data_IF_466863886016
#
_entry.id   IF_466863886016
#
_cell.length_a   1.000
_cell.length_b   1.000
_cell.length_c   1.000
_cell.angle_alpha   90.00
_cell.angle_beta   90.00
_cell.angle_gamma   90.00
#
_symmetry.space_group_name_H-M   'P 1'
#
loop_
_entity.id
_entity.type
_entity.pdbx_description
1 polymer ?
#
# COMPACT_ATOMS: atom_id res chain seq x y z
N UNK A 1 -7.94 11.61 -23.53
CA UNK A 1 -7.57 10.93 -24.93
C UNK A 1 -6.07 10.63 -24.96
N UNK A 2 -6.12 9.03 -24.73
CA UNK A 2 -5.17 8.48 -24.91
C UNK A 2 -4.27 8.67 -25.96
N UNK A 3 -2.93 8.64 -25.56
CA UNK A 3 -2.31 9.41 -26.96
C UNK A 3 -1.84 8.30 -27.77
N UNK A 4 -1.58 7.79 -29.23
CA UNK A 4 -1.24 7.12 -29.32
C UNK A 4 0.23 7.27 -30.48
N UNK A 5 0.84 6.74 -30.09
CA UNK A 5 1.86 6.68 -31.14
C UNK A 5 2.59 5.71 -32.46
N UNK A 6 3.50 5.90 -33.12
CA UNK A 6 3.87 4.76 -34.31
C UNK A 6 5.06 4.40 -33.00
N UNK A 7 6.02 3.30 -33.00
CA UNK A 7 7.01 2.63 -32.32
C UNK A 7 7.98 3.00 -34.21
N UNK A 8 9.20 2.69 -33.88
CA UNK A 8 10.33 2.66 -35.46
C UNK A 8 9.74 1.42 -36.49
N UNK A 9 8.83 0.84 -35.78
CA UNK A 9 8.63 -0.34 -36.75
C UNK A 9 7.41 -0.19 -37.45
N UNK A 10 6.39 1.33 -36.77
CA UNK A 10 5.00 1.56 -38.04
C UNK A 10 4.05 0.72 -37.18
N UNK A 11 4.31 0.06 -36.18
CA UNK A 11 3.34 -0.27 -35.11
C UNK A 11 2.68 0.42 -34.30
N UNK A 12 1.33 0.50 -33.98
CA UNK A 12 0.47 1.34 -32.97
C UNK A 12 0.62 0.75 -31.62
N UNK A 13 2.21 1.29 -31.32
CA UNK A 13 1.74 1.01 -29.81
C UNK A 13 0.97 1.86 -28.80
N UNK A 14 0.03 1.27 -27.80
CA UNK A 14 -0.67 1.97 -26.70
C UNK A 14 0.57 2.49 -26.00
N UNK A 15 0.55 3.18 -25.33
CA UNK A 15 1.77 4.03 -24.30
C UNK A 15 1.48 3.34 -23.03
N UNK A 16 0.50 2.63 -22.75
CA UNK A 16 -0.59 2.16 -21.63
C UNK A 16 -1.01 1.21 -21.19
N UNK A 17 -0.48 -0.01 -21.86
CA UNK A 17 -0.98 -1.26 -21.55
C UNK A 17 -0.59 -2.11 -19.96
N UNK A 18 0.96 -1.64 -20.12
CA UNK A 18 1.56 -2.00 -18.91
C UNK A 18 0.89 -1.54 -17.35
N UNK A 19 -0.06 -0.20 -17.13
CA UNK A 19 -0.71 0.08 -16.33
C UNK A 19 -2.12 0.04 -16.02
N UNK A 20 -2.55 -0.71 -17.59
CA UNK A 20 -4.10 -1.10 -17.11
C UNK A 20 -4.64 -1.50 -15.44
N UNK A 21 -5.08 -0.70 -14.87
CA UNK A 21 -5.73 -1.35 -13.22
C UNK A 21 -7.11 -1.54 -13.20
N UNK A 22 -7.31 -1.87 -12.26
CA UNK A 22 -8.92 -2.59 -12.19
C UNK A 22 -10.05 -1.53 -12.24
N UNK A 23 -9.50 -0.26 -11.55
CA UNK A 23 -9.97 0.93 -11.99
C UNK A 23 -10.73 1.10 -13.53
N UNK A 24 -9.91 1.20 -14.49
CA UNK A 24 -9.70 1.24 -16.30
C UNK A 24 -10.67 0.08 -16.68
N UNK A 25 -10.97 -1.14 -15.73
CA UNK A 25 -11.46 -2.20 -16.47
C UNK A 25 -13.35 -1.56 -16.08
N UNK A 26 -12.88 -0.87 -15.14
CA UNK A 26 -14.62 -0.98 -14.85
C UNK A 26 -15.26 0.44 -15.54
N UNK A 27 -14.32 1.51 -15.43
CA UNK A 27 -14.11 2.34 -16.53
C UNK A 27 -14.89 2.35 -17.79
N UNK A 28 -14.30 1.04 -18.60
CA UNK A 28 -14.42 0.35 -19.98
C UNK A 28 -15.63 -0.36 -19.77
N UNK A 29 -16.11 -0.96 -18.97
CA UNK A 29 -17.18 -1.16 -18.52
C UNK A 29 -18.18 -0.46 -18.54
N UNK A 30 -18.39 0.30 -18.04
CA UNK A 30 -19.23 1.56 -17.75
C UNK A 30 -19.33 2.36 -19.08
N UNK A 31 -18.77 2.28 -19.91
CA UNK A 31 -18.26 3.07 -21.27
C UNK A 31 -19.28 1.96 -21.85
N UNK A 32 -18.93 0.88 -22.24
CA UNK A 32 -19.66 -0.21 -22.76
C UNK A 32 -21.16 -0.40 -22.70
N UNK A 33 -21.27 -0.53 -21.13
CA UNK A 33 -22.72 -0.69 -20.68
C UNK A 33 -23.27 0.86 -21.53
N UNK A 34 -23.05 1.48 -21.11
CA UNK A 34 -23.72 3.10 -21.80
C UNK A 34 -24.24 2.76 -23.28
N UNK A 35 -23.44 1.74 -23.96
CA UNK A 35 -23.40 2.01 -25.72
C UNK A 35 -24.42 1.08 -25.62
N UNK A 36 -24.59 -0.24 -24.77
CA UNK A 36 -25.65 -1.26 -24.90
C UNK A 36 -26.81 -1.03 -24.45
N UNK A 37 -27.11 -0.03 -23.19
CA UNK A 37 -28.24 0.83 -22.54
C UNK A 37 -28.94 1.42 -24.07
N UNK A 38 -28.04 2.19 -25.25
CA UNK A 38 -28.30 2.66 -26.26
C UNK A 38 -28.57 1.58 -27.46
N UNK A 39 -28.22 0.58 -27.61
CA UNK A 39 -28.71 -0.73 -28.23
C UNK A 39 -29.89 -1.23 -27.87
N UNK A 40 -30.23 -1.44 -26.84
CA UNK A 40 -31.49 -1.87 -26.28
C UNK A 40 -32.37 -0.93 -26.52
N UNK A 41 -32.45 0.19 -25.97
CA UNK A 41 -33.19 1.32 -26.51
C UNK A 41 -33.96 1.33 -28.02
N UNK A 42 -33.19 1.03 -29.07
CA UNK A 42 -33.11 1.10 -30.47
C UNK A 42 -33.64 0.04 -30.68
N UNK A 43 -32.97 -1.30 -30.70
CA UNK A 43 -33.54 -2.09 -31.43
C UNK A 43 -33.96 -3.35 -30.01
N UNK A 44 -34.37 -3.38 -29.44
CA UNK A 44 -34.51 -4.23 -28.36
C UNK A 44 -33.51 -5.15 -27.51
N UNK A 45 -34.47 -5.75 -26.50
CA UNK A 45 -32.77 -6.27 -25.71
C UNK A 45 -32.47 -7.88 -26.64
N UNK A 46 -33.01 -8.66 -27.20
CA UNK A 46 -32.20 -9.32 -28.16
C UNK A 46 -31.47 -9.40 -28.97
N UNK A 47 -31.19 -7.79 -29.69
CA UNK A 47 -30.36 -7.49 -30.13
C UNK A 47 -28.38 -7.57 -29.38
N UNK A 48 -28.79 -7.76 -28.07
CA UNK A 48 -27.79 -8.13 -27.09
C UNK A 48 -27.45 -9.01 -26.36
N UNK A 49 -28.65 -9.87 -26.15
CA UNK A 49 -28.85 -10.66 -25.20
C UNK A 49 -27.69 -11.99 -25.77
N UNK A 50 -27.08 -11.95 -27.10
CA UNK A 50 -26.16 -13.15 -27.30
C UNK A 50 -24.41 -12.57 -27.19
N UNK A 51 -24.50 -11.53 -26.88
CA UNK A 51 -22.89 -10.55 -27.12
C UNK A 51 -23.16 -10.00 -25.75
N UNK A 52 -23.70 -10.10 -24.73
CA UNK A 52 -23.61 -9.28 -23.12
C UNK A 52 -23.10 -10.13 -22.43
N UNK A 53 -23.12 -11.94 -22.45
CA UNK A 53 -22.69 -12.73 -21.73
C UNK A 53 -20.82 -12.98 -22.07
N UNK A 54 -20.87 -12.47 -23.40
CA UNK A 54 -19.24 -12.50 -23.81
C UNK A 54 -18.35 -11.14 -23.75
N UNK A 55 -19.13 -10.32 -23.82
CA UNK A 55 -18.37 -9.37 -22.68
C UNK A 55 -18.09 -9.26 -21.91
N UNK A 56 -18.87 -10.04 -20.73
CA UNK A 56 -18.85 -9.70 -19.37
C UNK A 56 -17.63 -11.01 -18.78
N UNK A 57 -17.25 -12.18 -19.86
CA UNK A 57 -16.47 -12.64 -20.02
C UNK A 57 -14.67 -12.50 -20.28
N UNK A 58 -15.17 -11.40 -21.36
CA UNK A 58 -13.69 -10.81 -21.72
C UNK A 58 -13.45 -10.04 -20.53
N UNK A 59 -14.17 -8.95 -19.75
CA UNK A 59 -13.96 -8.05 -19.04
C UNK A 59 -13.75 -8.75 -17.90
N UNK A 60 -14.13 -9.64 -17.00
CA UNK A 60 -14.07 -10.69 -16.33
C UNK A 60 -12.83 -11.00 -16.21
N UNK A 61 -11.90 -11.58 -17.44
CA UNK A 61 -10.62 -11.82 -17.91
C UNK A 61 -9.31 -10.51 -17.58
N UNK A 62 -10.51 -9.62 -18.08
CA UNK A 62 -9.42 -8.33 -18.26
C UNK A 62 -9.05 -8.00 -16.82
N UNK A 63 -10.25 -8.14 -15.68
CA UNK A 63 -10.43 -7.78 -14.15
C UNK A 63 -9.22 -8.65 -13.79
N UNK A 64 -9.50 -10.03 -13.79
CA UNK A 64 -8.45 -10.77 -13.50
C UNK A 64 -7.21 -10.42 -13.98
N UNK A 65 -6.42 -10.69 -15.03
CA UNK A 65 -5.21 -9.68 -15.47
C UNK A 65 -4.78 -8.56 -14.83
N UNK A 66 -5.62 -7.91 -14.94
CA UNK A 66 -5.47 -6.31 -13.90
C UNK A 66 -4.93 -6.69 -12.79
N UNK A 67 -5.80 -7.29 -11.80
CA UNK A 67 -5.30 -7.63 -10.80
C UNK A 67 -4.65 -8.59 -10.31
N UNK A 68 -4.16 -8.88 -11.41
CA UNK A 68 -2.32 -10.26 -10.83
C UNK A 68 -1.57 -9.06 -11.49
N UNK A 69 -1.47 -8.07 -12.68
CA UNK A 69 -0.46 -7.18 -13.00
C UNK A 69 -0.18 -6.35 -11.82
N UNK A 70 -1.24 -5.56 -11.56
CA UNK A 70 -1.25 -5.15 -9.69
C UNK A 70 -0.29 -5.42 -8.60
N UNK A 71 -0.88 -7.14 -8.76
CA UNK A 71 -0.02 -7.98 -7.50
C UNK A 71 1.62 -8.30 -8.21
N UNK A 72 1.30 -8.63 -9.49
CA UNK A 72 2.61 -8.39 -9.49
C UNK A 72 3.52 -7.50 -9.77
N UNK A 73 3.35 -5.68 -10.04
CA UNK A 73 3.86 -4.96 -9.85
C UNK A 73 4.37 -4.25 -8.07
N UNK A 74 3.48 -4.72 -7.50
CA UNK A 74 3.50 -4.56 -5.72
C UNK A 74 4.64 -5.58 -5.54
N UNK A 75 4.58 -6.64 -5.92
CA UNK A 75 6.27 -7.91 -5.95
C UNK A 75 7.10 -7.64 -6.24
N UNK A 76 7.04 -6.76 -7.67
CA UNK A 76 8.84 -6.58 -7.85
C UNK A 76 9.15 -4.86 -7.81
N UNK A 77 7.81 -4.19 -7.34
CA UNK A 77 9.05 -3.19 -6.27
C UNK A 77 9.01 -3.48 -5.15
N UNK A 78 8.70 -3.94 -4.36
CA UNK A 78 8.53 -5.12 -2.89
C UNK A 78 10.36 -5.28 -3.00
N UNK A 79 10.71 -6.16 -4.35
CA UNK A 79 11.72 -6.70 -4.57
C UNK A 79 13.28 -5.85 -4.97
N UNK A 80 12.71 -4.82 -5.78
CA UNK A 80 13.68 -3.66 -6.21
C UNK A 80 13.72 -2.85 -4.38
N UNK A 81 13.28 -2.98 -3.85
CA UNK A 81 13.41 -1.92 -2.81
C UNK A 81 14.15 -2.90 -1.52
N UNK A 82 13.55 -4.29 -1.79
CA UNK A 82 14.58 -4.86 -1.02
C UNK A 82 16.49 -5.19 -1.53
N UNK A 83 16.32 -4.99 -2.55
CA UNK A 83 17.42 -4.83 -3.85
C UNK A 83 18.53 -3.87 -3.00
N UNK A 84 17.12 -2.77 -3.34
CA UNK A 84 18.40 -1.28 -2.76
C UNK A 84 18.65 -1.09 -1.35
N UNK A 85 18.17 -2.06 -0.63
CA UNK A 85 18.24 -1.89 1.14
C UNK A 85 19.91 -2.95 1.37
N UNK A 86 19.62 -4.42 0.96
CA UNK A 86 20.82 -5.08 0.49
C UNK A 86 21.98 -4.44 -0.29
N UNK A 87 21.65 -3.42 -0.95
CA UNK A 87 23.09 -2.82 -1.88
C UNK A 87 23.88 -2.05 -0.99
N UNK A 88 22.63 -1.51 -0.10
CA UNK A 88 23.03 -0.24 0.86
C UNK A 88 23.97 -0.73 1.62
N UNK A 89 23.38 -1.75 2.65
CA UNK A 89 23.83 -2.45 3.62
C UNK A 89 25.28 -3.06 3.17
N UNK A 90 25.76 -3.91 2.05
CA UNK A 90 26.79 -4.45 1.55
C UNK A 90 27.38 -2.89 1.05
N UNK A 91 27.53 -2.14 0.74
CA UNK A 91 28.75 -1.14 0.55
C UNK A 91 28.90 -0.13 2.10
N UNK A 92 27.92 0.07 2.90
CA UNK A 92 27.84 0.32 4.54
C UNK A 92 29.21 -0.68 5.06
N UNK A 93 28.71 -1.93 4.76
CA UNK A 93 29.74 -3.30 5.35
C UNK A 93 31.07 -3.00 4.60
N UNK A 94 31.31 -2.75 3.50
CA UNK A 94 32.25 -2.64 3.01
C UNK A 94 33.26 -1.20 3.21
N UNK A 95 32.87 -0.42 3.06
CA UNK A 95 33.10 0.87 4.16
C UNK A 95 33.71 0.80 5.85
N UNK A 96 33.05 0.29 6.50
CA UNK A 96 33.23 -0.34 7.81
C UNK A 96 34.46 -1.09 7.89
N UNK A 97 34.62 -2.25 6.97
CA UNK A 97 35.74 -3.38 6.72
C UNK A 97 36.66 -2.40 6.08
N UNK A 98 37.28 -1.25 5.23
CA UNK A 98 37.57 -0.55 4.69
C UNK A 98 38.58 0.38 5.90
N UNK A 99 37.62 0.62 7.28
CA UNK A 99 38.01 1.71 7.75
C UNK A 99 38.69 0.69 9.07
N UNK A 100 38.12 0.02 9.49
CA UNK A 100 39.01 -0.88 10.35
C UNK A 100 40.02 -1.90 10.22
N UNK A 101 40.57 -1.35 8.66
CA UNK A 101 41.84 -2.44 8.11
C UNK A 101 42.70 -1.00 8.10
N UNK A 102 42.38 0.24 7.56
CA UNK A 102 43.25 1.30 7.61
C UNK A 102 43.50 1.74 9.23
N UNK A 103 42.49 1.80 10.09
CA UNK A 103 42.80 1.52 11.84
C UNK A 103 43.59 0.53 12.20
N UNK A 104 43.90 -0.23 11.14
CA UNK A 104 44.98 -1.97 12.03
C UNK A 104 46.12 -1.23 11.08
N UNK A 105 46.12 -0.91 9.70
CA UNK A 105 47.50 -0.63 9.59
C UNK A 105 48.19 0.81 9.98
N UNK A 106 47.09 1.53 10.85
CA UNK A 106 47.93 2.44 11.40
C UNK A 106 48.58 2.23 13.08
N UNK A 107 47.73 1.16 13.53
CA UNK A 107 48.20 0.92 14.94
C UNK A 107 49.18 -0.25 14.66
N UNK A 108 49.32 -0.91 13.43
CA UNK A 108 50.52 -1.40 12.68
C UNK A 108 51.89 -0.81 12.61
N UNK A 109 51.96 0.58 11.75
CA UNK A 109 52.74 1.21 11.91
C UNK A 109 53.18 2.06 13.41
N UNK A 110 52.34 2.39 14.08
CA UNK A 110 52.57 2.83 14.71
C UNK A 110 53.80 2.04 15.81
N UNK A 111 53.25 0.56 16.31
CA UNK A 111 53.50 -0.55 16.79
C UNK A 111 55.63 -0.55 16.09
N UNK A 112 55.64 -0.79 14.57
CA UNK A 112 57.02 -0.45 14.15
C UNK A 112 57.61 0.27 14.29
N UNK A 113 57.59 1.70 14.41
CA UNK A 113 58.26 2.63 14.42
C UNK A 113 58.18 3.04 16.40
N UNK A 114 57.89 2.78 17.01
CA UNK A 114 57.98 2.31 18.29
C UNK A 114 59.24 1.80 18.54
N UNK A 115 59.01 0.23 18.29
CA UNK A 115 59.92 -0.61 18.09
C UNK A 115 61.36 -0.14 17.37
N UNK A 116 61.06 0.27 16.43
CA UNK A 116 62.41 0.62 15.57
C UNK A 116 63.33 1.98 16.59
N UNK A 117 62.58 2.85 17.48
CA UNK A 117 63.08 3.82 18.13
C UNK A 117 63.48 2.97 19.34
N UNK A 118 63.16 2.03 19.62
CA UNK A 118 63.54 1.46 20.89
C UNK A 118 64.55 0.72 20.67
N UNK A 119 64.85 0.46 19.62
CA UNK A 119 66.06 -0.47 19.06
C UNK A 119 67.18 0.52 18.55
N UNK A 120 66.84 1.65 18.41
CA UNK A 120 67.49 2.72 17.81
C UNK A 120 68.20 3.20 19.13
N UNK A 121 67.66 3.17 20.38
CA UNK A 121 68.17 3.57 21.39
C UNK A 121 68.76 2.65 22.22
N UNK A 122 68.86 1.25 22.43
CA UNK A 122 69.40 -0.03 22.60
C UNK A 122 70.73 0.25 21.41
N UNK A 123 70.60 0.72 20.77
CA UNK A 123 71.96 0.64 20.25
C UNK A 123 72.66 1.88 20.27
N UNK A 124 72.39 2.72 20.60
CA UNK A 124 72.90 4.04 20.77
C UNK A 124 73.97 4.03 22.47
N UNK A 125 72.81 3.27 23.22
CA UNK A 125 73.38 3.20 24.69
C UNK A 125 74.53 2.14 24.65
N UNK A 126 74.37 1.26 23.75
CA UNK A 126 75.35 0.07 23.63
C UNK A 126 76.74 0.84 22.94
N UNK A 127 76.89 1.62 22.17
CA UNK A 127 77.61 2.43 21.43
C UNK A 127 78.34 3.32 22.03
N UNK A 128 77.64 3.82 23.32
CA UNK A 128 78.28 5.03 24.31
C UNK A 128 78.55 4.15 25.71
N UNK A 129 78.36 3.12 25.28
CA UNK A 129 78.78 1.94 26.82
C UNK A 129 80.43 1.63 25.96
N UNK A 130 80.17 1.07 25.07
CA UNK A 130 82.04 0.63 24.45
C UNK A 130 82.74 1.84 24.53
N UNK A 131 82.17 3.14 23.71
CA UNK A 131 82.92 4.53 24.18
C UNK A 131 83.43 4.34 25.15
N UNK A 132 82.68 4.62 26.41
CA UNK A 132 83.14 4.88 27.70
C UNK A 132 84.30 3.89 28.22
N UNK A 133 84.00 2.27 27.79
CA UNK A 133 84.76 1.44 28.16
C UNK A 133 86.10 2.08 27.75
N UNK A 134 86.16 2.13 26.53
CA UNK A 134 87.17 2.36 25.80
C UNK A 134 88.23 3.79 26.28
N UNK A 135 87.82 5.06 26.20
CA UNK A 135 88.14 6.21 26.83
C UNK A 135 88.54 5.83 28.34
N UNK A 136 88.09 5.02 29.32
CA UNK A 136 88.45 4.41 30.30
C UNK A 136 89.83 3.86 30.49
N UNK A 137 90.57 2.88 28.97
CA UNK A 137 91.53 2.21 28.71
C UNK A 137 92.57 2.79 28.25
N UNK A 138 92.32 4.05 27.60
CA UNK A 138 93.62 5.10 26.63
C UNK A 138 93.58 6.10 27.92
N UNK A 139 92.93 6.33 28.75
CA UNK A 139 93.70 7.22 30.14
C UNK A 139 94.38 6.38 30.47
N UNK A 140 94.45 5.18 31.04
CA UNK A 140 94.94 4.14 31.95
C UNK A 140 96.78 4.00 31.20
N UNK A 141 96.45 4.35 29.28
CA UNK A 141 97.52 3.80 28.44
C UNK A 141 98.47 4.94 28.81
N UNK A 142 97.79 6.12 28.47
CA UNK A 142 98.16 7.36 28.71
C UNK A 142 98.98 8.03 29.40
N UNK A 143 98.98 8.01 30.68
CA UNK A 143 99.41 8.23 31.99
C UNK A 143 100.92 7.77 31.89
N UNK A 144 101.35 7.23 30.59
CA UNK A 144 102.53 6.06 31.23
C UNK A 144 104.15 7.09 30.35
N UNK A 145 103.94 7.26 29.53
CA UNK A 145 105.43 7.58 28.54
C UNK A 145 104.30 8.68 28.07
N UNK A 146 105.47 9.73 28.34
CA UNK A 146 106.80 10.80 27.88
C UNK A 146 107.05 12.07 28.30
N UNK A 147 108.11 12.66 28.81
CA UNK A 147 109.11 13.62 29.13
C UNK A 147 110.82 13.29 28.06
N UNK A 148 110.96 14.31 26.95
CA UNK A 148 110.89 15.44 27.12
C UNK A 148 112.52 16.09 26.33
N UNK A 149 112.88 16.43 25.34
CA UNK A 149 114.13 16.69 24.84
C UNK A 149 114.36 17.44 23.40
N UNK A 150 113.24 17.38 22.56
CA UNK A 150 113.42 18.12 21.08
C UNK A 150 112.47 19.09 20.84
N UNK A 151 112.40 20.22 21.84
CA UNK A 151 111.08 21.21 22.70
C UNK A 151 111.72 22.35 21.19
N UNK A 152 113.05 23.04 21.31
CA UNK A 152 113.07 24.24 20.44
C UNK A 152 113.25 23.65 18.79
N UNK A 153 113.98 23.20 17.87
CA UNK A 153 114.06 23.04 16.69
C UNK A 153 112.72 22.72 16.70
N UNK A 154 112.09 21.66 17.15
CA UNK A 154 110.74 21.24 17.00
C UNK A 154 109.30 22.39 17.19
N UNK A 155 109.79 23.49 18.11
CA UNK A 155 109.08 24.40 18.04
C UNK A 155 108.84 25.53 16.69
N UNK A 156 110.34 25.70 16.25
CA UNK A 156 109.89 26.39 14.48
C UNK A 156 109.31 25.28 13.87
N UNK A 157 110.12 24.33 13.45
CA UNK A 157 109.16 23.48 12.38
C UNK A 157 107.59 23.24 12.91
N UNK A 158 107.30 23.42 14.13
CA UNK A 158 105.83 23.56 14.47
C UNK A 158 105.18 24.27 13.98
N UNK A 159 106.08 25.45 14.84
CA UNK A 159 105.61 27.09 14.03
C UNK A 159 104.53 27.46 12.55
N UNK A 160 106.02 26.57 11.34
CA UNK A 160 105.21 26.79 10.62
C UNK A 160 104.32 26.26 10.29
N UNK A 161 104.82 24.41 10.31
CA UNK A 161 103.61 23.97 10.59
C UNK A 161 102.34 24.04 11.10
N UNK A 162 102.53 25.17 11.91
CA UNK A 162 101.03 25.09 12.72
C UNK A 162 100.23 26.40 11.84
N UNK A 163 100.94 27.23 11.13
CA UNK A 163 100.29 28.24 10.31
C UNK A 163 99.76 27.47 9.21
N UNK A 164 99.94 26.66 8.32
CA UNK A 164 99.59 25.76 7.17
C UNK A 164 98.28 25.11 7.93
N UNK A 165 98.21 24.35 9.11
CA UNK A 165 97.63 23.68 9.84
C UNK A 165 96.19 25.00 10.38
N UNK A 166 97.01 25.96 10.61
CA UNK A 166 95.94 27.30 10.89
C UNK A 166 95.04 27.38 9.56
N UNK A 167 95.98 27.61 8.81
CA UNK A 167 95.05 28.22 7.60
C UNK A 167 93.89 26.90 6.87
N UNK A 168 94.75 25.80 7.31
CA UNK A 168 93.99 24.16 6.51
C UNK A 168 92.38 23.65 7.64
N UNK A 169 92.82 24.28 8.83
CA UNK A 169 91.99 24.66 9.93
C UNK A 169 90.38 25.99 9.86
N UNK A 170 91.30 26.54 8.79
CA UNK A 170 90.16 27.62 8.89
C UNK A 170 89.49 27.51 7.29
N UNK A 171 90.02 26.62 6.53
CA UNK A 171 89.19 26.02 5.47
C UNK A 171 87.80 24.98 5.95
N UNK A 172 89.06 24.32 6.53
CA UNK A 172 87.97 23.08 7.17
C UNK A 172 86.79 23.31 8.14
N UNK A 173 87.46 24.58 9.11
CA UNK A 173 86.16 25.40 9.18
C UNK A 173 84.54 25.84 8.98
N UNK A 174 84.99 26.49 7.56
CA UNK A 174 84.12 26.70 6.80
C UNK A 174 83.38 25.71 6.12
N UNK A 175 84.30 24.39 5.46
CA UNK A 175 83.38 23.33 5.36
C UNK A 175 82.36 22.77 6.35
N UNK A 176 83.18 22.63 7.53
CA UNK A 176 82.36 22.39 8.74
C UNK A 176 80.90 23.23 8.68
N UNK A 177 80.73 24.01 8.86
CA UNK A 177 80.08 24.88 8.66
C UNK A 177 78.92 24.97 7.54
N UNK A 178 79.50 24.80 6.31
CA UNK A 178 78.83 24.57 5.24
C UNK A 178 77.89 23.33 5.33
N UNK A 179 78.75 22.51 5.86
CA UNK A 179 78.08 20.96 6.17
C UNK A 179 77.11 21.10 7.31
N UNK A 180 77.05 21.34 8.34
CA UNK A 180 76.05 21.52 9.01
C UNK A 180 74.93 22.42 8.86
N UNK A 181 75.17 23.12 7.49
CA UNK A 181 74.27 24.15 7.21
C UNK A 181 73.42 23.16 6.24
N UNK A 182 74.15 22.27 5.30
CA UNK A 182 73.13 20.98 4.49
C UNK A 182 72.50 20.41 5.27
N UNK A 183 72.97 19.23 6.33
CA UNK A 183 72.55 19.04 7.06
C UNK A 183 71.12 19.92 7.88
N UNK A 184 70.97 20.88 9.01
CA UNK A 184 70.38 21.36 8.75
C UNK A 184 68.71 21.68 7.59
N UNK A 185 69.28 21.97 6.73
CA UNK A 185 68.43 22.26 5.54
C UNK A 185 68.26 20.78 5.15
N UNK A 186 68.91 19.99 4.98
CA UNK A 186 68.49 18.63 4.86
C UNK A 186 67.16 18.08 5.48
N UNK A 187 67.36 18.46 7.44
CA UNK A 187 66.42 18.08 8.06
C UNK A 187 65.31 18.84 7.66
N UNK A 188 65.45 20.11 7.90
CA UNK A 188 64.09 21.36 7.40
C UNK A 188 63.41 20.44 6.41
N UNK A 189 63.60 19.79 5.29
CA UNK A 189 63.39 19.10 4.23
C UNK A 189 62.95 18.19 4.35
N UNK A 190 62.85 17.08 5.05
CA UNK A 190 62.22 16.45 5.78
C UNK A 190 61.15 16.35 6.80
N UNK A 191 61.55 17.38 7.70
CA UNK A 191 60.15 17.81 8.62
C UNK A 191 59.17 18.21 7.77
N UNK A 192 59.07 19.35 6.70
CA UNK A 192 58.58 19.89 5.83
C UNK A 192 57.54 18.95 5.04
N UNK A 193 58.66 17.54 4.15
CA UNK A 193 57.81 16.69 3.73
C UNK A 193 56.73 15.80 4.81
N UNK A 194 57.48 15.37 6.45
CA UNK A 194 56.42 15.08 7.48
C UNK A 194 55.14 15.75 7.36
N UNK A 195 55.31 16.74 7.71
CA UNK A 195 53.93 18.31 7.98
C UNK A 195 53.61 17.95 7.00
N UNK A 196 53.69 18.18 5.08
CA UNK A 196 53.10 17.77 4.04
C UNK A 196 52.20 16.36 4.04
N UNK A 197 52.69 15.23 4.45
CA UNK A 197 51.98 13.95 3.99
C UNK A 197 50.99 13.77 5.29
N UNK A 198 51.27 14.70 6.48
CA UNK A 198 50.29 14.81 7.91
C UNK A 198 49.24 15.40 7.31
N UNK A 199 49.22 16.83 6.00
CA UNK A 199 48.01 17.32 5.73
C UNK A 199 47.63 16.64 4.53
N UNK A 200 47.99 16.34 4.06
CA UNK A 200 47.43 14.82 2.64
C UNK A 200 46.80 14.36 3.18
N UNK A 201 47.54 13.44 4.63
CA UNK A 201 46.42 12.61 5.17
C UNK A 201 44.71 13.05 5.77
N UNK A 202 45.05 14.29 6.29
CA UNK A 202 44.08 15.25 6.50
C UNK A 202 43.22 15.44 5.92
N UNK A 203 43.79 15.84 4.64
CA UNK A 203 42.72 16.26 3.34
C UNK A 203 41.75 14.88 2.85
N UNK A 204 42.68 13.73 3.37
CA UNK A 204 41.94 12.53 2.28
C UNK A 204 41.06 12.21 3.35
N UNK A 205 41.12 12.46 4.96
CA UNK A 205 39.94 11.81 5.65
C UNK A 205 38.96 13.05 5.57
N UNK A 206 39.77 14.58 5.43
CA UNK A 206 38.02 15.18 5.04
C UNK A 206 37.34 15.27 3.91
N UNK A 207 37.79 14.70 2.91
CA UNK A 207 37.38 14.68 1.52
C UNK A 207 36.40 13.16 1.58
N UNK A 208 36.68 12.22 2.17
CA UNK A 208 35.94 11.22 2.82
C UNK A 208 35.00 11.53 3.21
N UNK A 209 35.12 12.44 4.68
CA UNK A 209 33.87 12.73 5.39
C UNK A 209 32.81 13.50 4.89
N UNK A 210 33.57 14.37 3.50
CA UNK A 210 32.68 15.21 2.56
C UNK A 210 31.87 14.48 2.00
N UNK A 211 32.38 13.46 1.11
CA UNK A 211 31.68 12.55 0.23
C UNK A 211 30.35 11.55 1.49
N UNK A 212 30.83 11.34 2.47
CA UNK A 212 30.00 10.63 3.14
C UNK A 212 28.62 11.11 3.50
N UNK A 213 28.91 12.66 3.86
CA UNK A 213 28.06 13.94 4.01
C UNK A 213 26.85 14.07 2.99
N UNK A 214 27.51 14.48 1.76
CA UNK A 214 27.15 14.17 0.27
C UNK A 214 26.16 13.42 0.15
N UNK A 215 26.57 11.93 0.23
CA UNK A 215 25.61 11.22 0.49
C UNK A 215 24.43 11.19 1.43
N UNK A 216 24.85 11.10 2.42
CA UNK A 216 23.73 11.81 3.56
C UNK A 216 22.34 12.83 3.57
N UNK A 217 23.43 13.50 2.29
CA UNK A 217 22.52 14.89 2.10
C UNK A 217 21.42 14.10 0.84
N UNK A 218 22.01 13.72 -0.15
CA UNK A 218 20.86 12.99 -1.07
C UNK A 218 20.07 11.98 -0.48
N UNK A 219 20.35 11.36 0.51
CA UNK A 219 19.37 10.29 0.54
C UNK A 219 18.53 11.01 1.85
N UNK A 220 18.96 11.97 2.62
CA UNK A 220 17.55 13.16 3.52
C UNK A 220 16.68 13.90 2.24
N UNK A 221 17.42 14.04 0.98
CA UNK A 221 16.56 14.41 -0.20
C UNK A 221 15.34 13.93 -0.52
N UNK A 222 15.90 12.86 -0.84
CA UNK A 222 15.31 11.80 -1.31
C UNK A 222 13.74 11.32 -0.43
N UNK A 223 14.14 11.33 1.08
CA UNK A 223 13.59 11.67 2.30
C UNK A 223 12.16 12.08 2.03
N UNK A 224 12.89 13.30 2.19
CA UNK A 224 11.90 14.32 1.81
C UNK A 224 11.39 14.42 0.91
N UNK A 225 11.22 14.14 -0.48
CA UNK A 225 10.40 14.24 -1.37
C UNK A 225 9.26 13.05 -1.40
N UNK A 226 9.53 12.21 -0.97
CA UNK A 226 8.69 11.04 -0.08
C UNK A 226 8.13 11.19 0.47
N UNK A 227 8.15 11.83 1.29
CA UNK A 227 7.09 12.65 2.24
C UNK A 227 6.06 13.98 1.68
N UNK A 228 6.60 14.44 1.15
CA UNK A 228 6.11 15.53 0.42
C UNK A 228 5.10 14.94 -0.18
N UNK A 229 5.38 13.78 -1.52
CA UNK A 229 4.58 13.03 -1.62
C UNK A 229 2.69 12.60 -1.03
N UNK A 230 3.95 12.32 0.03
CA UNK A 230 3.11 11.37 0.96
C UNK A 230 1.96 12.78 1.80
N UNK A 231 2.22 14.15 1.78
CA UNK A 231 1.28 15.05 2.37
C UNK A 231 0.57 15.35 1.42
N UNK A 232 1.16 15.49 0.04
CA UNK A 232 0.24 15.88 -0.92
C UNK A 232 -1.13 14.88 -1.44
N UNK A 233 -0.70 13.62 -1.29
CA UNK A 233 -1.67 12.42 -1.24
C UNK A 233 -2.68 12.50 -0.30
N UNK A 234 -2.62 12.78 0.87
CA UNK A 234 -3.09 12.85 1.80
C UNK A 234 -4.11 14.70 1.89
N UNK A 235 -3.93 15.42 1.30
CA UNK A 235 -4.15 16.70 1.34
C UNK A 235 -5.59 16.32 0.02
N UNK A 236 -4.95 15.67 -0.60
CA UNK A 236 -6.21 15.45 -1.89
C UNK A 236 -7.12 14.41 -1.17
N UNK A 237 -6.72 13.33 -0.80
CA UNK A 237 -7.81 12.44 0.34
C UNK A 237 -8.76 13.43 0.84
N UNK A 238 -8.24 14.22 1.81
CA UNK A 238 -8.84 14.91 2.69
C UNK A 238 -9.91 15.85 1.75
N UNK A 239 -9.60 16.67 0.58
CA UNK A 239 -10.09 17.54 -0.10
C UNK A 239 -11.09 16.75 -0.74
N UNK A 240 -11.06 15.41 -0.90
CA UNK A 240 -11.99 14.34 -1.61
C UNK A 240 -13.31 14.44 -0.42
N UNK A 241 -12.95 13.63 1.00
CA UNK A 241 -13.71 13.58 1.92
C UNK A 241 -14.35 14.68 1.94
N UNK A 242 -13.80 15.94 2.29
CA UNK A 242 -15.01 17.21 2.43
C UNK A 242 -16.09 17.44 1.63
N UNK A 243 -15.13 17.33 -0.01
CA UNK A 243 -16.23 17.44 -0.89
C UNK A 243 -17.49 16.34 -0.94
N UNK A 244 -17.19 15.12 -0.42
CA UNK A 244 -18.05 14.56 -0.26
C UNK A 244 -19.38 14.68 0.94
N UNK A 245 -18.54 15.14 1.89
CA UNK A 245 -19.27 15.60 3.00
C UNK A 245 -20.54 16.43 3.07
N UNK A 246 -19.83 17.41 2.08
CA UNK A 246 -20.68 18.73 1.55
C UNK A 246 -21.66 18.23 0.42
N UNK A 247 -21.23 17.37 -0.26
CA UNK A 247 -22.60 16.23 -1.09
C UNK A 247 -23.43 15.73 -0.65
N UNK A 248 -23.17 15.09 1.08
CA UNK A 248 -24.12 14.23 1.51
C UNK A 248 -24.60 15.69 2.25
N UNK A 249 -24.35 16.68 2.83
CA UNK A 249 -25.00 17.82 3.37
C UNK A 249 -26.25 18.13 2.35
N UNK A 250 -25.84 18.89 1.31
CA UNK A 250 -26.28 19.05 0.07
C UNK A 250 -27.90 17.93 -0.40
N UNK A 251 -27.72 16.67 -0.12
CA UNK A 251 -28.43 15.64 -0.49
C UNK A 251 -29.45 15.59 0.94
N UNK A 252 -28.84 15.53 2.48
CA UNK A 252 -29.68 15.86 3.19
C UNK A 252 -30.25 16.89 3.58
N UNK A 253 -30.23 18.06 2.99
CA UNK A 253 -31.01 19.19 2.86
C UNK A 253 -31.84 19.25 2.31
N UNK A 254 -31.60 18.54 0.65
CA UNK A 254 -33.34 18.40 -0.02
C UNK A 254 -33.74 17.54 0.35
N UNK A 255 -33.26 15.87 0.66
CA UNK A 255 -34.12 15.50 1.42
C UNK A 255 -35.01 15.92 2.64
N UNK A 256 -34.85 16.58 3.25
CA UNK A 256 -36.04 17.57 4.24
C UNK A 256 -35.80 19.09 3.58
N UNK A 257 -35.98 19.29 2.68
CA UNK A 257 -37.08 19.64 2.31
C UNK A 257 -38.25 18.73 1.13
N UNK A 258 -37.78 17.91 0.97
CA UNK A 258 -38.85 16.90 0.46
C UNK A 258 -39.93 16.40 1.33
N UNK A 259 -39.29 16.52 2.44
CA UNK A 259 -39.86 15.90 3.76
C UNK A 259 -41.09 16.98 4.34
N UNK A 260 -40.44 17.96 4.29
CA UNK A 260 -41.12 19.15 4.34
C UNK A 260 -42.41 19.41 3.85
N UNK A 261 -42.35 19.30 2.23
CA UNK A 261 -43.18 19.56 1.25
C UNK A 261 -44.54 18.31 1.81
N UNK A 262 -44.04 17.02 1.96
CA UNK A 262 -44.44 15.91 2.22
C UNK A 262 -45.79 15.81 3.82
N UNK A 263 -44.84 16.49 4.14
CA UNK A 263 -45.77 16.79 5.63
C UNK A 263 -46.92 17.01 5.47
N UNK A 264 -46.26 18.87 4.63
CA UNK A 264 -47.39 19.81 4.16
C UNK A 264 -48.02 19.13 3.39
N UNK A 265 -48.39 18.58 2.27
CA UNK A 265 -49.09 17.61 1.39
C UNK A 265 -50.14 16.57 2.42
N UNK A 266 -49.64 15.84 3.04
CA UNK A 266 -50.53 15.11 4.49
C UNK A 266 -50.91 16.13 5.41
N UNK A 267 -50.95 16.89 5.52
CA UNK A 267 -51.58 17.98 6.62
C UNK A 267 -52.58 18.29 5.62
N UNK A 268 -52.74 18.98 4.31
CA UNK A 268 -53.29 19.14 3.26
C UNK A 268 -54.23 18.27 3.03
N UNK A 269 -53.99 17.04 2.98
CA UNK A 269 -54.95 15.88 2.79
C UNK A 269 -55.71 15.33 3.98
N UNK A 270 -55.23 15.79 4.90
CA UNK A 270 -56.37 15.07 6.71
C UNK A 270 -56.74 16.57 6.36
N UNK A 271 -56.56 17.50 6.44
CA UNK A 271 -57.74 18.38 6.53
C UNK A 271 -58.89 18.55 5.14
N UNK A 272 -58.58 17.94 4.46
CA UNK A 272 -59.68 17.76 2.86
C UNK A 272 -60.48 16.58 3.54
N UNK A 273 -60.06 15.49 4.33
CA UNK A 273 -61.03 13.96 4.79
C UNK A 273 -61.77 14.92 5.79
N UNK A 274 -61.92 16.15 6.77
CA UNK A 274 -62.38 16.46 7.64
C UNK A 274 -63.82 17.26 7.40
N UNK A 275 -63.51 17.81 5.74
CA UNK A 275 -64.35 18.82 5.50
C UNK A 275 -65.65 17.47 4.24
N UNK A 276 -65.42 16.77 4.42
CA UNK A 276 -66.14 15.59 4.02
C UNK A 276 -67.02 15.09 5.12
N UNK A 277 -66.46 14.86 6.18
CA UNK A 277 -67.25 14.47 7.38
C UNK A 277 -68.46 15.49 7.84
N UNK A 278 -68.44 16.53 7.77
CA UNK A 278 -69.01 17.23 8.01
C UNK A 278 -70.55 18.02 7.12
N UNK A 279 -70.56 17.03 6.08
CA UNK A 279 -71.56 17.19 4.78
C UNK A 279 -73.10 17.02 5.72
N UNK A 280 -73.74 18.11 6.18
CA UNK A 280 -75.24 17.65 6.91
C UNK A 280 -76.44 16.83 6.13
N UNK A 281 -75.97 16.55 4.52
CA UNK A 281 -77.14 16.02 4.27
C UNK A 281 -76.25 14.59 3.83
N UNK A 282 -75.11 13.80 4.30
CA UNK A 282 -74.79 12.65 4.16
C UNK A 282 -75.89 11.49 4.82
N UNK A 283 -76.47 11.02 4.06
CA UNK A 283 -76.94 9.47 4.30
C UNK A 283 -76.67 8.96 5.59
N UNK A 284 -76.88 8.95 7.13
CA UNK A 284 -76.14 7.99 7.78
C UNK A 284 -77.31 7.38 8.14
N UNK A 285 -76.99 5.92 7.99
CA UNK A 285 -77.97 5.02 8.47
C UNK A 285 -76.76 4.01 9.37
N UNK A 286 -77.28 3.95 10.46
CA UNK A 286 -76.80 2.91 11.19
C UNK A 286 -77.26 1.73 10.96
N UNK A 287 -76.09 0.82 10.77
CA UNK A 287 -76.17 -0.82 10.49
C UNK A 287 -77.57 -1.43 10.90
N UNK A 288 -77.93 -0.59 12.20
CA UNK A 288 -79.11 -1.01 12.54
C UNK A 288 -80.75 -0.77 11.48
N UNK A 289 -80.67 0.80 11.25
CA UNK A 289 -81.71 1.47 10.37
C UNK A 289 -81.44 0.56 9.25
N UNK A 290 -80.35 0.25 8.59
CA UNK A 290 -80.24 0.28 7.25
C UNK A 290 -80.72 -1.41 7.04
N UNK A 291 -80.78 -2.42 8.14
CA UNK A 291 -81.03 -3.73 8.14
C UNK A 291 -82.98 -3.69 8.07
N UNK A 292 -83.44 -2.36 9.58
CA UNK A 292 -84.99 -2.34 9.31
C UNK A 292 -85.08 -1.61 8.42
N UNK A 293 -84.42 -0.64 7.61
CA UNK A 293 -85.23 -0.36 5.96
C UNK A 293 -85.10 -1.42 5.24
N UNK A 294 -83.97 -2.77 5.19
CA UNK A 294 -83.95 -3.58 3.83
C UNK A 294 -85.10 -4.54 4.26
N UNK A 295 -85.95 -4.95 5.81
CA UNK A 295 -86.82 -5.50 6.20
C UNK A 295 -88.06 -5.17 5.90
N UNK A 296 -88.01 -3.59 5.93
CA UNK A 296 -89.61 -2.87 6.11
C UNK A 296 -90.05 -2.93 4.08
N UNK A 297 -88.53 -2.69 2.97
CA UNK A 297 -88.74 -2.53 1.47
C UNK A 297 -89.19 -3.83 1.07
N UNK A 298 -88.64 -5.52 2.12
CA UNK A 298 -89.11 -6.20 1.67
C UNK A 298 -90.57 -7.00 2.27
N UNK A 299 -91.07 -6.63 3.17
CA UNK A 299 -92.36 -6.94 3.57
C UNK A 299 -93.04 -5.59 2.53
N UNK A 300 -93.29 -4.69 2.12
CA UNK A 300 -93.61 -3.49 1.04
C UNK A 300 -93.53 -4.15 -0.05
N UNK A 301 -92.81 -4.89 -0.47
CA UNK A 301 -92.39 -5.95 -1.64
C UNK A 301 -93.49 -6.83 -1.77
N UNK A 302 -93.63 -7.88 -0.97
CA UNK A 302 -94.68 -8.85 -0.62
C UNK A 302 -95.84 -8.47 -0.57
N UNK A 303 -96.12 -6.81 0.08
CA UNK A 303 -97.04 -6.53 0.23
C UNK A 303 -97.73 -5.80 -1.40
N UNK A 304 -96.86 -5.21 -2.15
CA UNK A 304 -97.07 -5.33 -4.00
C UNK A 304 -97.09 -6.16 -4.35
N UNK A 305 -96.61 -7.52 -4.44
CA UNK A 305 -96.63 -8.37 -4.92
C UNK A 305 -98.54 -8.69 -5.22
N UNK A 306 -98.86 -9.26 -3.69
CA UNK A 306 -100.09 -9.96 -3.58
C UNK A 306 -101.07 -8.33 -4.02
N UNK A 307 -101.01 -7.60 -3.44
CA UNK A 307 -102.14 -6.45 -4.57
C UNK A 307 -101.95 -6.51 -5.79
N UNK A 308 -100.84 -7.15 -6.30
CA UNK A 308 -100.53 -7.04 -7.87
C UNK A 308 -101.69 -8.10 -8.49
N UNK A 309 -101.46 -9.55 -7.38
CA UNK A 309 -101.95 -10.40 -7.96
C UNK A 309 -103.86 -10.55 -7.78
N UNK A 310 -104.07 -9.38 -6.98
CA UNK A 310 -105.88 -9.15 -6.53
C UNK A 310 -106.13 -8.05 -7.67
N UNK A 311 -105.04 -7.45 -8.20
CA UNK A 311 -105.22 -6.64 -9.25
C UNK A 311 -105.77 -7.22 -10.76
N UNK A 312 -104.67 -8.46 -10.37
CA UNK A 312 -104.45 -9.24 -11.90
C UNK A 312 -105.94 -10.10 -11.87
N UNK A 313 -106.34 -10.89 -10.62
CA UNK A 313 -107.78 -11.26 -10.85
C UNK A 313 -109.26 -10.36 -10.78
N UNK A 314 -109.10 -8.76 -10.95
CA UNK A 314 -110.10 -8.46 -11.21
C UNK A 314 -109.69 -7.74 -12.66
N UNK A 315 -108.52 -8.08 -13.55
CA UNK A 315 -108.67 -7.52 -14.55
C UNK A 315 -109.75 -8.04 -15.79
N UNK A 316 -110.57 -7.94 -15.95
CA UNK A 316 -111.19 -8.87 -17.30
C UNK A 316 -110.32 -9.24 -18.57
N UNK A 317 -109.88 -9.77 -19.36
CA UNK A 317 -109.26 -10.58 -20.13
C UNK A 317 -109.28 -9.62 -21.26
N UNK A 318 -108.69 -8.75 -21.57
CA UNK A 318 -108.68 -7.87 -23.02
C UNK A 318 -107.45 -8.08 -23.22
N UNK A 319 -106.56 -9.03 -24.10
CA UNK A 319 -105.89 -8.90 -25.04
C UNK A 319 -104.17 -8.84 -24.79
N UNK A 320 -103.48 -9.44 -23.94
CA UNK A 320 -102.10 -9.53 -23.98
C UNK A 320 -101.33 -9.53 -25.03
N UNK A 321 -100.23 -8.88 -25.45
CA UNK A 321 -98.88 -9.44 -25.76
C UNK A 321 -97.96 -7.99 -25.79
N UNK A 322 -96.61 -8.11 -25.34
CA UNK A 322 -96.05 -8.87 -24.56
C UNK A 322 -94.53 -8.00 -23.99
N UNK A 323 -94.10 -8.75 -23.06
CA UNK A 323 -92.97 -8.25 -22.20
C UNK A 323 -91.42 -9.03 -22.26
N UNK A 324 -90.72 -8.68 -23.11
CA UNK A 324 -89.67 -9.29 -23.56
C UNK A 324 -88.43 -8.91 -21.54
N UNK A 325 -88.66 -10.53 -21.04
CA UNK A 325 -87.42 -10.09 -19.84
C UNK A 325 -85.87 -10.63 -20.44
N UNK A 326 -84.29 -9.52 -20.16
CA UNK A 326 -83.56 -9.97 -20.20
C UNK A 326 -82.92 -10.39 -18.94
N UNK A 327 -82.43 -11.43 -18.33
CA UNK A 327 -81.57 -11.82 -17.53
C UNK A 327 -80.32 -11.44 -17.77
N UNK A 328 -79.70 -10.99 -16.83
CA UNK A 328 -78.40 -10.71 -16.16
C UNK A 328 -77.87 -11.50 -15.54
N UNK A 329 -76.04 -11.53 -15.09
CA UNK A 329 -75.47 -12.10 -14.35
C UNK A 329 -75.54 -13.80 -14.63
N UNK A 330 -73.56 -13.79 -15.03
CA UNK A 330 -72.53 -13.80 -13.73
C UNK A 330 -71.55 -14.43 -13.99
N UNK A 331 -70.57 -13.71 -12.86
CA UNK A 331 -68.57 -14.30 -13.06
C UNK A 331 -68.65 -15.34 -12.56
N UNK A 332 -67.56 -16.28 -12.86
CA UNK A 332 -66.99 -17.30 -11.69
C UNK A 332 -65.47 -17.58 -12.36
N UNK A 333 -63.69 -17.56 -11.86
CA UNK A 333 -63.49 -18.40 -11.39
C UNK A 333 -62.96 -19.87 -12.00
N UNK A 334 -61.93 -19.96 -11.81
CA UNK A 334 -61.01 -20.98 -10.78
C UNK A 334 -59.51 -21.00 -11.31
N UNK A 335 -58.73 -20.90 -10.10
CA UNK A 335 -57.52 -21.76 -10.32
C UNK A 335 -56.94 -23.60 -10.37
N UNK A 336 -55.69 -23.87 -10.58
CA UNK A 336 -55.32 -25.15 -10.27
C UNK A 336 -53.82 -25.49 -10.34
N UNK A 337 -53.33 -25.74 -9.39
CA UNK A 337 -52.26 -26.99 -9.00
C UNK A 337 -50.91 -26.69 -9.61
N UNK A 338 -49.65 -27.12 -8.77
CA UNK A 338 -49.73 -27.87 -7.97
C UNK A 338 -48.55 -29.59 -7.81
N UNK A 339 -47.56 -29.95 -7.40
CA UNK A 339 -47.06 -31.08 -7.12
C UNK A 339 -45.42 -31.13 -7.56
N UNK A 340 -44.44 -31.68 -7.07
CA UNK A 340 -42.95 -31.74 -7.29
C UNK A 340 -42.46 -33.30 -7.17
N UNK A 341 -41.38 -33.64 -7.17
CA UNK A 341 -40.73 -35.46 -7.41
C UNK A 341 -39.31 -34.83 -7.45
N UNK A 342 -38.87 -35.48 -6.43
CA UNK A 342 -37.11 -35.85 -6.19
C UNK A 342 -36.92 -37.12 -6.44
N UNK A 343 -35.94 -37.50 -6.85
CA UNK A 343 -35.11 -38.62 -6.64
C UNK A 343 -33.46 -38.67 -7.33
N UNK A 344 -33.00 -38.99 -6.18
CA UNK A 344 -30.90 -39.32 -5.83
C UNK A 344 -31.04 -40.19 -7.23
N UNK A 345 -29.27 -40.13 -7.32
CA UNK A 345 -28.34 -40.99 -7.77
C UNK A 345 -27.05 -41.09 -7.05
N UNK A 346 -26.64 -42.54 -6.43
CA UNK A 346 -25.51 -42.83 -6.48
C UNK A 346 -24.05 -42.65 -7.45
N UNK A 347 -22.98 -42.25 -7.11
CA UNK A 347 -21.92 -43.41 -7.63
C UNK A 347 -20.52 -42.63 -6.90
N UNK A 348 -19.89 -43.95 -6.25
CA UNK A 348 -18.55 -44.83 -6.01
C UNK A 348 -17.51 -43.98 -5.96
N UNK A 349 -16.79 -43.97 -5.11
CA UNK A 349 -15.35 -44.48 -4.44
C UNK A 349 -13.83 -44.58 -5.79
N UNK A 350 -12.85 -44.19 -5.81
CA UNK A 350 -11.88 -44.60 -5.33
C UNK A 350 -10.47 -44.26 -5.72
N UNK A 351 -9.45 -44.37 -5.16
CA UNK A 351 -7.82 -44.24 -5.37
C UNK A 351 -7.37 -43.10 -4.54
N UNK A 352 -6.17 -43.43 -3.64
CA UNK A 352 -5.01 -43.35 -3.41
C UNK A 352 -4.05 -42.61 -4.37
N UNK A 353 -2.70 -42.49 -4.08
CA UNK A 353 -1.86 -42.22 -3.29
C UNK A 353 -0.57 -41.87 -4.04
N UNK A 354 0.23 -40.33 -3.56
CA UNK A 354 1.68 -40.82 -3.67
C UNK A 354 2.33 -39.15 -2.97
N UNK A 355 2.97 -40.01 -2.02
CA UNK A 355 3.92 -39.16 -0.79
C UNK A 355 5.73 -38.33 -1.75
N UNK A 356 5.81 -37.91 -0.82
CA UNK A 356 7.18 -37.30 -0.52
C UNK A 356 7.78 -35.83 -0.08
N UNK A 357 8.32 -36.40 0.87
CA UNK A 357 10.07 -35.90 1.53
C UNK A 357 10.62 -34.85 0.91
N UNK A 358 11.61 -33.71 1.90
CA UNK A 358 11.92 -33.90 3.13
C UNK A 358 12.97 -32.51 3.38
N UNK A 359 12.94 -31.93 3.95
CA UNK A 359 14.54 -31.78 5.03
C UNK A 359 14.31 -31.09 6.19
N UNK A 360 14.89 -31.05 7.14
CA UNK A 360 15.19 -30.70 8.69
C UNK A 360 15.94 -29.48 8.54
N UNK A 361 15.94 -28.95 9.45
CA UNK A 361 16.59 -28.31 10.95
C UNK A 361 16.34 -27.20 11.84
N UNK A 362 15.98 -27.81 12.76
CA UNK A 362 15.55 -27.22 14.38
C UNK A 362 17.00 -26.65 15.24
N UNK A 363 16.87 -26.38 16.80
CA UNK A 363 16.88 -24.95 17.40
C UNK A 363 18.09 -25.05 18.16
N UNK A 364 18.07 -23.88 19.19
CA UNK A 364 16.73 -24.30 20.34
C UNK A 364 16.84 -23.22 21.15
N UNK A 365 15.90 -23.05 21.92
CA UNK A 365 16.02 -22.47 23.73
C UNK A 365 15.20 -21.25 23.85
N UNK A 366 13.79 -21.52 24.73
CA UNK A 366 13.43 -20.74 26.08
C UNK A 366 11.84 -20.52 26.67
N UNK A 367 11.69 -21.55 27.40
CA UNK A 367 10.31 -21.18 28.19
C UNK A 367 9.90 -22.26 29.26
N UNK A 368 9.73 -22.28 29.46
CA UNK A 368 8.89 -23.77 30.45
C UNK A 368 7.49 -23.46 30.50
N UNK A 369 5.83 -24.34 30.39
CA UNK A 369 5.15 -24.20 31.37
C UNK A 369 5.04 -25.73 31.64
N UNK A 370 3.95 -25.73 32.37
CA UNK A 370 3.99 -27.41 32.89
C UNK A 370 3.15 -28.03 31.84
N UNK A 371 2.80 -29.55 32.13
CA UNK A 371 2.04 -30.64 31.80
C UNK A 371 0.44 -30.98 32.36
N UNK A 372 -0.65 -30.49 31.53
CA UNK A 372 -1.68 -31.19 32.75
C UNK A 372 -2.75 -30.11 32.64
N UNK A 373 -3.36 -30.17 31.29
CA UNK A 373 -4.74 -30.51 30.64
C UNK A 373 -4.99 -30.23 28.98
N UNK A 374 -4.75 -31.18 29.14
CA UNK A 374 -5.51 -31.63 27.26
C UNK A 374 -6.78 -30.98 27.02
N UNK A 375 -7.53 -29.93 27.01
CA UNK A 375 -8.68 -29.15 26.26
C UNK A 375 -9.17 -29.72 24.84
N UNK A 376 -10.12 -30.05 25.20
CA UNK A 376 -10.91 -30.75 23.94
C UNK A 376 -10.40 -30.02 22.46
N UNK A 377 -9.53 -30.70 21.39
CA UNK A 377 -9.61 -29.95 20.32
C UNK A 377 -10.77 -29.87 19.68
N UNK A 378 -11.32 -28.56 19.80
CA UNK A 378 -13.00 -28.48 19.00
C UNK A 378 -12.09 -28.15 17.59
N UNK A 379 -11.72 -28.98 16.40
CA UNK A 379 -11.61 -28.98 14.99
C UNK A 379 -12.39 -28.13 15.03
N UNK A 380 -12.27 -27.54 13.63
CA UNK A 380 -13.40 -26.35 12.37
C UNK A 380 -14.39 -27.08 12.55
N UNK A 381 -15.75 -26.61 12.62
CA UNK A 381 -16.85 -27.04 12.62
C UNK A 381 -17.45 -27.23 11.42
N UNK A 382 -17.86 -28.65 11.14
CA UNK A 382 -17.82 -28.67 9.62
C UNK A 382 -18.78 -27.58 9.29
N UNK A 383 -18.62 -26.84 8.18
CA UNK A 383 -19.10 -25.92 7.24
C UNK A 383 -20.09 -26.85 7.01
N UNK A 384 -21.55 -25.99 6.75
CA UNK A 384 -22.38 -26.68 5.97
C UNK A 384 -21.71 -26.53 4.46
N UNK A 385 -22.55 -27.52 3.61
CA UNK A 385 -21.62 -27.53 2.08
C UNK A 385 -21.64 -26.31 1.47
N UNK A 386 -22.57 -25.02 2.24
CA UNK A 386 -23.13 -24.36 1.40
C UNK A 386 -21.98 -22.94 1.54
N UNK A 387 -21.14 -23.57 2.39
CA UNK A 387 -20.63 -22.29 3.89
C UNK A 387 -18.80 -22.39 3.20
N UNK A 388 -18.59 -23.21 2.64
CA UNK A 388 -17.32 -23.45 1.73
C UNK A 388 -16.85 -21.96 1.20
N UNK A 389 -15.41 -21.82 1.59
CA UNK A 389 -14.30 -20.95 1.67
C UNK A 389 -13.90 -20.93 -0.47
N UNK A 390 -14.20 -22.02 -0.72
CA UNK A 390 -14.28 -22.39 -2.54
C UNK A 390 -15.36 -22.06 -3.27
N UNK A 391 -16.62 -22.05 -2.19
CA UNK A 391 -18.19 -22.07 -2.81
C UNK A 391 -18.84 -20.46 -2.82
N UNK A 392 -18.02 -20.05 -2.17
CA UNK A 392 -17.70 -18.29 -2.25
C UNK A 392 -17.12 -18.31 -4.06
N UNK A 393 -18.07 -18.98 -4.89
CA UNK A 393 -17.34 -17.76 -5.80
C UNK A 393 -18.43 -16.75 -6.01
N UNK A 394 -18.03 -16.17 -5.54
CA UNK A 394 -18.18 -14.33 -5.50
C UNK A 394 -18.23 -13.86 -6.78
N UNK A 395 -19.64 -13.80 -7.44
CA UNK A 395 -19.91 -13.57 -8.48
C UNK A 395 -18.93 -12.00 -9.11
N UNK A 396 -17.92 -12.84 -10.03
CA UNK A 396 -17.32 -11.10 -10.28
C UNK A 396 -17.93 -9.72 -10.32
N UNK A 397 -17.05 -9.04 -9.55
CA UNK A 397 -17.42 -7.43 -9.75
C UNK A 397 -18.22 -7.05 -11.11
N UNK A 398 -17.91 -7.45 -12.08
CA UNK A 398 -18.19 -7.15 -13.46
C UNK A 398 -19.88 -7.60 -13.62
N UNK A 399 -19.77 -9.01 -13.11
CA UNK A 399 -21.15 -9.51 -13.70
C UNK A 399 -21.87 -8.61 -12.20
N UNK A 400 -21.95 -8.38 -10.94
CA UNK A 400 -22.20 -7.64 -10.14
C UNK A 400 -22.85 -6.37 -10.52
N UNK A 401 -22.05 -5.92 -11.42
CA UNK A 401 -21.70 -4.47 -11.90
C UNK A 401 -23.18 -4.51 -13.16
N UNK A 402 -23.08 -5.16 -14.16
CA UNK A 402 -23.82 -5.52 -15.40
C UNK A 402 -25.55 -5.81 -14.80
N UNK A 403 -25.44 -6.65 -13.49
CA UNK A 403 -26.66 -6.74 -13.08
C UNK A 403 -27.57 -5.74 -12.35
N UNK A 404 -26.38 -5.04 -11.80
CA UNK A 404 -26.96 -3.52 -11.25
C UNK A 404 -27.52 -2.74 -12.13
N UNK A 405 -26.50 -2.62 -13.19
CA UNK A 405 -27.17 -1.39 -14.40
C UNK A 405 -28.27 -1.93 -15.43
N UNK A 406 -28.56 -3.45 -15.27
CA UNK A 406 -29.77 -4.05 -16.25
C UNK A 406 -30.82 -4.58 -15.09
N UNK A 407 -30.73 -4.62 -13.80
CA UNK A 407 -31.65 -5.05 -12.62
C UNK A 407 -32.79 -4.12 -13.07
N UNK A 408 -33.83 -3.85 -13.73
CA UNK A 408 -34.97 -2.93 -13.75
C UNK A 408 -35.95 -3.40 -12.58
N UNK A 409 -36.71 -2.02 -12.21
CA UNK A 409 -37.20 -2.45 -11.29
C UNK A 409 -38.70 -2.41 -11.40
N UNK A 410 -39.17 -3.77 -11.95
CA UNK A 410 -40.24 -4.65 -11.82
C UNK A 410 -41.24 -4.89 -11.03
N UNK A 411 -40.67 -5.02 -9.71
CA UNK A 411 -41.63 -5.01 -8.91
C UNK A 411 -42.15 -3.52 -7.79
N UNK A 412 -43.59 -3.51 -7.73
CA UNK A 412 -44.37 -1.87 -7.78
C UNK A 412 -43.69 -1.00 -6.38
N UNK A 413 -44.02 -0.16 -6.29
CA UNK A 413 -43.78 0.76 -4.88
C UNK A 413 -42.84 1.74 -4.90
N UNK A 414 -42.72 3.19 -5.37
CA UNK A 414 -42.17 4.13 -4.96
C UNK A 414 -40.56 4.94 -5.52
N UNK A 415 -40.71 5.83 -6.63
CA UNK A 415 -40.34 6.77 -6.63
C UNK A 415 -38.80 6.76 -6.46
N UNK A 416 -37.90 7.71 -7.52
CA UNK A 416 -36.73 7.92 -7.66
C UNK A 416 -36.19 8.99 -7.13
N UNK A 417 -34.76 9.16 -7.30
CA UNK A 417 -33.86 9.81 -8.44
C UNK A 417 -32.60 9.32 -9.14
N UNK A 418 -33.00 9.53 -10.06
CA UNK A 418 -31.58 8.79 -11.25
C UNK A 418 -30.16 9.29 -10.29
N UNK A 419 -29.43 8.42 -10.29
CA UNK A 419 -28.01 7.96 -9.60
C UNK A 419 -27.23 8.35 -10.52
N UNK A 420 -26.35 9.86 -10.92
CA UNK A 420 -25.40 10.12 -11.82
C UNK A 420 -24.27 8.65 -11.47
N UNK A 421 -23.36 8.50 -12.44
CA UNK A 421 -22.25 7.12 -12.31
C UNK A 421 -21.21 7.97 -11.68
N UNK A 422 -21.58 8.96 -10.83
CA UNK A 422 -20.04 9.45 -9.79
C UNK A 422 -19.45 8.21 -8.65
N UNK A 423 -21.26 7.47 -8.07
CA UNK A 423 -21.05 7.30 -7.20
C UNK A 423 -20.47 5.74 -6.67
N UNK A 424 -19.93 5.07 -8.10
CA UNK A 424 -18.84 4.16 -8.42
C UNK A 424 -17.10 3.85 -7.75
N UNK A 425 -16.28 4.70 -8.34
CA UNK A 425 -15.23 4.51 -7.76
C UNK A 425 -15.02 4.67 -6.85
N UNK A 426 -15.92 4.22 -5.67
CA UNK A 426 -15.59 4.09 -4.35
C UNK A 426 -15.48 2.24 -3.56
N UNK A 427 -16.42 1.84 -4.48
CA UNK A 427 -16.09 0.61 -3.70
C UNK A 427 -15.64 -0.22 -4.27
N UNK A 428 -14.55 0.21 -5.64
CA UNK A 428 -13.04 -0.57 -5.72
C UNK A 428 -12.29 -0.21 -4.67
N UNK A 429 -12.79 0.76 -3.95
CA UNK A 429 -11.67 0.78 -2.94
C UNK A 429 -11.47 0.01 -1.81
N UNK A 430 -12.53 -0.76 -1.11
CA UNK A 430 -12.99 -1.49 -0.19
C UNK A 430 -12.89 -2.97 -0.25
N UNK A 431 -12.08 -3.62 -1.27
CA UNK A 431 -12.39 -4.78 -1.83
C UNK A 431 -10.53 -5.14 -1.26
N UNK A 432 -9.98 -4.51 -0.51
CA UNK A 432 -8.83 -5.35 -0.14
C UNK A 432 -8.90 -7.14 0.92
N UNK A 433 -8.24 -8.05 1.19
CA UNK A 433 -8.49 -9.03 1.84
C UNK A 433 -7.74 -8.82 2.25
N UNK A 434 -7.90 -8.86 3.89
CA UNK A 434 -7.43 -8.50 4.98
C UNK A 434 -5.64 -8.59 5.55
N UNK A 435 -5.66 -7.40 5.90
CA UNK A 435 -4.18 -6.87 6.61
C UNK A 435 -4.42 -7.13 8.60
N UNK A 436 -4.17 -8.60 8.87
CA UNK A 436 -4.26 -8.58 10.28
C UNK A 436 -3.26 -7.45 10.91
N UNK A 437 -4.27 -7.21 11.56
CA UNK A 437 -3.91 -5.80 12.85
C UNK A 437 -2.93 -6.38 14.07
N UNK A 438 -1.28 -6.81 13.80
CA UNK A 438 -0.98 -6.55 14.77
C UNK A 438 -1.03 -5.65 16.01
N UNK A 439 -1.79 -5.45 16.50
CA UNK A 439 -1.84 -4.43 18.13
C UNK A 439 -1.23 -4.87 18.95
N UNK A 440 0.01 -3.60 18.86
CA UNK A 440 1.23 -3.43 19.88
C UNK A 440 0.39 -3.52 21.21
N UNK A 441 0.73 -3.85 22.25
CA UNK A 441 0.64 -3.64 23.91
C UNK A 441 1.91 -3.78 24.35
N UNK A 442 2.73 -2.41 24.75
CA UNK A 442 3.86 -2.21 25.02
C UNK A 442 3.63 -1.81 26.64
N UNK A 443 3.35 -2.10 27.74
CA UNK A 443 3.97 -2.00 29.20
C UNK A 443 4.80 -2.66 29.20
#
# INVERSE_FOLDING_TARGET
>A
MPGFHLNEMGEMVLDAIDDIGVVDVYDLASDIGKEYERIMDRFGTDAVSGLMPKIINTLELLEALATKNERENATIQELRDKVAQLESEKLEKAEFRRRFDKELELIEEQWRSETNELVDLVSSLQDENKRLVKQTQDLQSSSAQSSGLGASLTESIISMTNHELHSALSDTQVLQRLKEQIYKQRDELKHRERELQDKYSELEHLNIQAERLKASERDTRRRHKLMQAQVKTLCEERADFLAQLQDQSREINQLRKRLGLAEKENEDLVASYDDGQNDPNRPRYTTRELKELISERDELLTTIDTLNEQLAELKPPSQAKGKRQRHFSSSDDSDEDDDGHVADNDDDDDEEEAAAEANELEPPAAGETPPGHDAPVQGPLPYEPDDAPWKKSSESGIRKFFRKLFSDPSDGSNTFPKRSLATLSKMALSATPGSVSASAAAK
#
